data_IF_587351181543
#
_entry.id   IF_587351181543
#
_cell.length_a   1.000
_cell.length_b   1.000
_cell.length_c   1.000
_cell.angle_alpha   90.00
_cell.angle_beta   90.00
_cell.angle_gamma   90.00
#
_symmetry.space_group_name_H-M   'P 1'
#
loop_
_entity.id
_entity.type
_entity.pdbx_description
1 polymer ?
#
# COMPACT_ATOMS: atom_id res chain seq x y z
N UNK A 1 -2.67 11.57 2.96
CA UNK A 1 -1.90 10.19 2.13
C UNK A 1 -1.76 9.47 3.53
N UNK A 2 -1.17 7.77 3.48
CA UNK A 2 -0.84 7.01 4.53
C UNK A 2 0.92 6.66 4.01
N UNK A 3 1.02 5.89 4.51
CA UNK A 3 2.46 5.45 4.74
C UNK A 3 2.20 3.76 4.74
N UNK A 4 1.93 2.82 3.62
CA UNK A 4 1.82 1.74 3.81
C UNK A 4 1.18 1.14 2.33
N UNK A 5 1.73 0.22 2.00
CA UNK A 5 1.47 -0.81 0.77
C UNK A 5 0.00 -1.16 0.57
N UNK A 6 -1.00 -0.81 0.10
CA UNK A 6 -2.34 -0.88 -0.01
C UNK A 6 -2.53 -2.73 -1.16
N UNK A 7 -3.29 -3.58 -1.24
CA UNK A 7 -3.33 -4.70 -1.91
C UNK A 7 -4.92 -5.17 -1.94
N UNK A 8 -4.85 -5.93 -3.22
CA UNK A 8 -6.57 -6.18 -3.68
C UNK A 8 -7.04 -6.83 -2.50
N UNK A 9 -8.34 -6.78 -2.63
CA UNK A 9 -9.33 -6.57 -2.83
C UNK A 9 -9.46 -4.48 -2.27
N UNK A 10 -10.15 -3.89 -2.95
CA UNK A 10 -10.06 -2.90 -2.25
C UNK A 10 -11.37 -2.46 -1.67
N UNK A 11 -12.65 -3.04 -2.10
CA UNK A 11 -14.05 -3.00 -2.01
C UNK A 11 -14.37 -4.67 -1.29
N UNK A 12 -15.80 -4.76 -0.66
CA UNK A 12 -16.70 -5.95 -0.24
C UNK A 12 -17.92 -5.71 -0.85
N UNK A 13 -18.54 -7.00 -1.37
CA UNK A 13 -19.82 -6.36 -1.41
C UNK A 13 -20.91 -5.82 -0.19
N UNK A 14 -20.40 -5.61 0.98
CA UNK A 14 -21.00 -4.83 1.45
C UNK A 14 -20.86 -3.91 2.09
N UNK A 15 -19.86 -2.90 0.97
CA UNK A 15 -19.03 -2.33 1.22
C UNK A 15 -18.95 -1.46 2.12
N UNK A 16 -17.89 -2.28 3.23
CA UNK A 16 -17.22 -1.89 4.56
C UNK A 16 -16.27 -2.02 4.59
N UNK A 17 -15.29 -2.10 6.09
CA UNK A 17 -14.36 -2.40 6.37
C UNK A 17 -13.93 -3.36 6.67
N UNK A 18 -14.04 -4.49 5.93
CA UNK A 18 -13.29 -5.98 6.24
C UNK A 18 -12.38 -6.21 5.39
N UNK A 19 -12.24 -7.14 6.03
CA UNK A 19 -11.13 -8.19 5.01
C UNK A 19 -11.74 -8.86 3.95
N UNK A 20 -11.55 -8.14 2.51
CA UNK A 20 -11.67 -8.67 1.00
C UNK A 20 -10.92 -9.32 0.41
N UNK A 21 -10.60 -10.82 0.52
CA UNK A 21 -9.19 -11.45 0.49
C UNK A 21 -9.80 -12.05 -1.57
N UNK A 22 -8.71 -11.99 -2.23
CA UNK A 22 -8.35 -12.46 -3.67
C UNK A 22 -7.63 -13.36 -3.94
N UNK A 23 -8.41 -13.89 -5.01
CA UNK A 23 -7.56 -15.08 -5.41
C UNK A 23 -6.20 -16.00 -5.09
N UNK A 24 -5.18 -14.67 -5.46
CA UNK A 24 -3.64 -14.37 -5.44
C UNK A 24 -3.48 -13.60 -4.05
N UNK A 25 -3.88 -13.38 -2.99
CA UNK A 25 -4.00 -13.09 -1.89
C UNK A 25 -2.78 -13.34 -1.20
N UNK A 26 -2.34 -14.35 -1.39
CA UNK A 26 -1.02 -14.63 -1.03
C UNK A 26 0.50 -13.91 -1.85
N UNK A 27 0.29 -13.88 -3.18
CA UNK A 27 1.04 -13.29 -4.30
C UNK A 27 1.30 -11.38 -3.96
N UNK A 28 -0.16 -11.12 -3.70
CA UNK A 28 -0.30 -9.87 -3.11
C UNK A 28 0.49 -9.25 -2.30
N UNK A 29 0.23 -10.09 -0.94
CA UNK A 29 0.93 -9.95 0.77
C UNK A 29 2.44 -9.90 0.26
N UNK A 30 3.01 -11.11 -0.70
CA UNK A 30 4.65 -10.86 -0.84
C UNK A 30 5.08 -9.92 -1.81
N UNK A 31 3.79 -9.28 -2.75
CA UNK A 31 4.43 -8.29 -3.57
C UNK A 31 4.11 -6.68 -2.59
N UNK A 32 3.68 -6.35 -2.12
CA UNK A 32 3.24 -5.93 -1.27
C UNK A 32 4.30 -5.20 -0.50
N UNK A 33 4.51 -6.87 0.75
CA UNK A 33 5.97 -6.87 1.24
C UNK A 33 7.32 -5.98 1.12
N UNK A 34 7.40 -6.60 -0.53
CA UNK A 34 8.92 -6.49 -0.97
C UNK A 34 9.01 -5.06 -0.95
N UNK A 35 8.01 -4.47 -1.21
CA UNK A 35 8.07 -2.76 -1.26
C UNK A 35 8.06 -1.90 -0.04
N UNK A 36 7.74 -3.12 1.31
CA UNK A 36 7.34 -1.85 2.23
C UNK A 36 8.67 -2.38 3.38
N UNK A 37 9.18 -3.48 3.12
CA UNK A 37 10.05 -3.90 4.24
C UNK A 37 11.77 -3.16 3.11
N UNK A 38 11.33 -2.91 2.07
CA UNK A 38 12.58 -1.63 2.12
C UNK A 38 12.73 -0.51 2.50
N UNK A 39 11.73 0.03 2.99
CA UNK A 39 11.14 1.32 3.05
C UNK A 39 10.57 1.46 4.79
N UNK A 40 11.95 1.46 5.48
CA UNK A 40 11.94 1.40 6.99
C UNK A 40 10.17 2.15 7.76
N UNK A 41 10.79 3.25 7.90
CA UNK A 41 9.54 3.72 8.36
C UNK A 41 7.89 2.97 8.25
N UNK A 42 7.80 2.63 6.71
CA UNK A 42 6.81 1.88 6.05
C UNK A 42 6.13 0.46 6.97
N UNK A 43 7.68 -0.33 6.82
CA UNK A 43 7.19 -1.25 7.69
C UNK A 43 7.33 -1.56 9.11
N UNK A 44 7.68 -0.37 10.02
CA UNK A 44 7.14 -0.32 11.06
C UNK A 44 5.83 -0.07 11.14
N UNK A 45 4.92 0.39 10.68
CA UNK A 45 3.76 0.12 10.19
C UNK A 45 2.66 1.45 10.99
N UNK A 46 3.42 2.07 11.64
CA UNK A 46 3.04 3.17 11.99
C UNK A 46 3.20 4.87 11.34
N UNK A 47 2.27 5.24 10.24
CA UNK A 47 2.42 6.04 9.16
C UNK A 47 3.27 7.25 9.63
N UNK A 48 2.18 8.11 10.47
CA UNK A 48 1.98 9.22 11.28
C UNK A 48 0.97 9.36 12.49
N UNK A 49 2.03 8.91 13.61
CA UNK A 49 1.27 9.00 15.26
C UNK A 49 0.46 10.39 15.60
N UNK A 50 1.07 11.62 14.96
CA UNK A 50 0.10 12.33 15.83
C UNK A 50 -0.58 13.09 14.74
N UNK A 51 -0.97 12.45 13.38
CA UNK A 51 -1.70 12.97 12.24
C UNK A 51 -2.88 11.95 12.48
N UNK A 52 -2.57 10.62 12.10
CA UNK A 52 -3.93 9.18 12.08
C UNK A 52 -3.44 8.69 13.24
N UNK A 53 -3.42 8.92 13.84
CA UNK A 53 -3.27 8.09 15.32
C UNK A 53 -4.16 6.09 15.54
N UNK A 54 -4.59 6.39 14.54
CA UNK A 54 -5.70 5.32 14.91
C UNK A 54 -5.11 4.60 13.48
N UNK A 55 -3.67 4.67 12.75
CA UNK A 55 -3.56 3.65 11.62
C UNK A 55 -2.39 2.82 12.38
N UNK A 56 -2.99 1.91 12.06
CA UNK A 56 -1.49 0.90 12.29
C UNK A 56 -1.80 -0.32 10.87
N UNK A 57 -0.69 -0.59 10.98
CA UNK A 57 -0.39 -1.66 9.01
C UNK A 57 0.72 -2.61 9.64
N UNK A 58 0.60 -3.58 9.97
CA UNK A 58 1.84 -4.38 10.61
C UNK A 58 2.60 -5.26 9.24
N UNK A 59 3.74 -4.33 9.33
CA UNK A 59 4.49 -4.98 8.19
C UNK A 59 4.57 -3.50 7.37
N UNK A 60 3.78 -2.69 7.37
CA UNK A 60 3.43 -1.29 6.52
C UNK A 60 2.97 -2.59 5.20
N UNK A 61 1.67 -2.71 5.40
CA UNK A 61 0.97 -3.60 4.01
C UNK A 61 -0.24 -3.13 4.80
N UNK A 62 -1.33 -3.25 4.06
CA UNK A 62 -3.01 -3.40 3.83
C UNK A 62 -3.44 -4.16 3.57
N UNK A 63 -5.02 -5.05 3.27
CA UNK A 63 -5.77 -4.79 2.10
C UNK A 63 -6.43 -4.17 2.30
N UNK A 64 -7.08 -3.61 1.15
CA UNK A 64 -7.72 -2.59 1.01
C UNK A 64 -9.26 -2.20 1.46
N UNK A 65 -9.74 -2.90 1.24
CA UNK A 65 -11.36 -3.41 2.13
C UNK A 65 -11.51 -3.13 3.36
N UNK A 66 -10.47 -4.08 3.99
CA UNK A 66 -9.89 -3.90 5.16
C UNK A 66 -9.55 -2.81 6.10
N UNK A 67 -8.92 -1.58 4.99
CA UNK A 67 -8.33 -0.52 5.71
C UNK A 67 -9.53 0.95 5.44
N UNK A 68 -10.13 0.67 3.98
CA UNK A 68 -11.40 1.46 4.30
C UNK A 68 -12.03 0.82 2.60
N UNK A 69 -13.39 0.53 2.52
CA UNK A 69 -14.05 0.45 1.23
C UNK A 69 -13.93 1.09 0.13
N UNK A 70 -13.25 1.07 -1.43
CA UNK A 70 -13.09 1.72 -2.00
C UNK A 70 -13.46 1.14 -3.80
N UNK A 71 -14.97 2.17 -3.97
CA UNK A 71 -15.20 0.93 -4.84
C UNK A 71 -15.18 1.72 -6.00
N UNK A 72 -15.00 0.96 -7.18
CA UNK A 72 -14.22 1.57 -8.70
C UNK A 72 -12.80 1.84 -9.10
N UNK A 73 -11.60 1.65 -8.22
CA UNK A 73 -10.52 1.31 -7.73
C UNK A 73 -9.52 0.90 -9.20
N UNK A 74 -8.58 1.37 -9.59
CA UNK A 74 -7.97 1.51 -10.43
C UNK A 74 -7.41 -0.35 -10.25
N UNK A 75 -6.79 -0.31 -8.82
CA UNK A 75 -5.96 -1.46 -9.00
C UNK A 75 -6.68 -2.53 -8.89
N UNK A 76 -8.13 -2.55 -8.68
CA UNK A 76 -8.86 -4.08 -8.89
C UNK A 76 -9.29 -4.36 -10.14
N UNK A 77 -9.50 -3.05 -10.57
CA UNK A 77 -9.80 -3.33 -12.37
C UNK A 77 -8.54 -3.57 -13.17
N UNK A 78 -7.40 -3.54 -12.89
CA UNK A 78 -6.48 -4.30 -13.20
C UNK A 78 -6.28 -5.84 -13.18
N UNK A 79 -6.07 -6.10 -12.23
CA UNK A 79 -6.50 -7.75 -11.45
C UNK A 79 -7.59 -7.98 -12.01
N UNK A 80 -8.64 -7.71 -12.53
CA UNK A 80 -10.17 -8.43 -12.86
C UNK A 80 -10.06 -8.55 -14.25
N UNK A 81 -9.73 -7.14 -15.10
CA UNK A 81 -9.94 -7.21 -16.61
C UNK A 81 -8.76 -7.70 -17.75
N UNK A 82 -7.44 -7.94 -16.65
CA UNK A 82 -6.23 -8.20 -17.47
C UNK A 82 -5.57 -9.15 -16.68
N UNK A 83 -4.26 -9.42 -17.16
CA UNK A 83 -2.59 -10.18 -16.26
C UNK A 83 -2.17 -9.23 -15.39
N UNK A 84 -2.44 -8.26 -14.98
CA UNK A 84 -1.37 -7.25 -14.23
C UNK A 84 -2.18 -7.01 -13.10
N UNK A 85 -0.91 -7.32 -12.05
CA UNK A 85 -1.04 -7.40 -10.72
C UNK A 85 -1.07 -6.27 -10.15
N UNK A 86 -2.13 -5.14 -9.56
CA UNK A 86 -1.55 -4.01 -9.37
C UNK A 86 -1.64 -3.88 -7.97
N UNK A 87 -1.00 -2.90 -7.32
CA UNK A 87 -1.02 -2.71 -5.59
C UNK A 87 -0.63 -1.17 -5.71
N UNK A 88 -1.58 -0.63 -4.73
CA UNK A 88 -1.66 0.95 -4.26
C UNK A 88 -0.26 1.14 -3.29
N UNK A 89 0.50 2.32 -3.62
CA UNK A 89 1.77 2.32 -2.51
C UNK A 89 1.02 4.06 -2.09
N UNK A 90 0.85 4.23 -0.78
CA UNK A 90 0.96 5.54 -0.36
C UNK A 90 2.30 5.97 0.63
N UNK A 91 2.79 7.08 -0.06
CA UNK A 91 4.36 7.26 -0.20
C UNK A 91 4.71 8.48 1.70
N UNK A 92 3.74 8.44 1.71
CA UNK A 92 3.92 9.42 3.35
C UNK A 92 2.07 10.02 3.44
N UNK A 93 2.53 10.44 4.73
CA UNK A 93 1.13 11.23 5.24
C UNK A 93 1.11 12.66 4.36
N UNK A 94 2.11 13.28 4.28
CA UNK A 94 1.89 14.02 3.92
C UNK A 94 1.71 14.65 2.12
N UNK A 95 0.61 14.94 1.69
CA UNK A 95 0.13 14.37 0.20
C UNK A 95 1.07 15.53 -0.64
N UNK A 96 1.21 16.79 -0.36
CA UNK A 96 1.93 17.24 -0.80
C UNK A 96 3.22 18.21 -0.22
N UNK A 97 4.23 17.47 0.27
CA UNK A 97 5.58 18.08 0.90
C UNK A 97 6.30 19.33 0.40
N UNK A 98 6.88 19.86 0.61
CA UNK A 98 7.79 20.99 0.37
C UNK A 98 9.21 20.24 -0.74
N UNK A 99 9.71 20.77 -1.79
CA UNK A 99 10.51 20.46 -2.43
C UNK A 99 11.99 20.34 -1.70
N UNK A 100 12.32 20.70 -0.81
CA UNK A 100 13.40 19.95 0.24
C UNK A 100 13.15 19.14 1.11
N UNK A 101 12.01 18.44 0.70
CA UNK A 101 11.71 16.95 2.03
C UNK A 101 12.23 15.86 0.13
N UNK A 102 12.10 16.33 -0.95
CA UNK A 102 11.41 15.32 -1.81
C UNK A 102 13.14 14.23 -2.20
N UNK A 103 14.91 15.12 -1.75
CA UNK A 103 15.84 13.58 -1.66
C UNK A 103 15.08 12.98 -0.64
N UNK A 104 15.14 13.34 0.51
CA UNK A 104 14.78 11.87 1.50
C UNK A 104 13.29 11.31 0.97
N UNK A 105 12.75 11.43 0.46
CA UNK A 105 12.05 10.61 -0.18
C UNK A 105 12.24 9.54 -0.56
N UNK A 106 13.11 10.16 -1.82
CA UNK A 106 13.83 9.21 -2.81
C UNK A 106 14.94 8.67 -1.97
N UNK A 107 15.50 8.66 -1.38
CA UNK A 107 16.20 7.69 -0.22
C UNK A 107 15.59 6.80 -0.19
N UNK A 108 14.54 7.25 0.74
CA UNK A 108 13.42 6.21 1.73
C UNK A 108 12.33 4.88 0.71
N UNK A 109 12.66 5.53 -0.67
CA UNK A 109 11.66 4.62 -1.52
C UNK A 109 12.70 3.84 -2.80
N UNK A 110 13.91 4.58 -2.95
CA UNK A 110 14.47 4.20 -3.87
C UNK A 110 14.92 2.33 -3.99
N UNK A 111 15.16 1.66 -3.17
CA UNK A 111 15.45 0.36 -2.58
C UNK A 111 14.25 -0.14 -2.13
N UNK A 112 12.79 0.12 -2.13
CA UNK A 112 11.79 -0.30 -2.71
C UNK A 112 11.08 -0.76 -3.71
N UNK A 113 11.41 0.65 -4.30
CA UNK A 113 11.16 0.86 -6.25
C UNK A 113 11.94 -0.52 -6.86
N UNK A 114 12.93 -0.52 -6.40
CA UNK A 114 14.57 -1.56 -7.02
C UNK A 114 13.39 -2.98 -6.96
N UNK A 115 13.37 -2.79 -5.30
CA UNK A 115 13.21 -4.72 -5.00
C UNK A 115 11.64 -4.98 -5.63
N UNK A 116 10.81 -4.09 -5.79
CA UNK A 116 9.51 -4.24 -6.30
C UNK A 116 9.23 -4.89 -7.83
N UNK A 117 10.24 -3.66 -8.27
CA UNK A 117 10.72 -4.50 -9.72
C UNK A 117 11.03 -5.21 -10.35
N UNK A 118 11.38 -6.26 -9.26
CA UNK A 118 12.37 -7.61 -9.03
C UNK A 118 11.50 -9.06 -8.91
N UNK A 119 10.21 -8.35 -8.89
CA UNK A 119 8.81 -9.47 -8.37
C UNK A 119 8.42 -10.11 -9.70
N UNK A 120 8.71 -9.06 -10.91
CA UNK A 120 8.16 -9.13 -12.51
C UNK A 120 9.78 -9.64 -13.58
#
# INVERSE_FOLDING_TARGET
>A
GSLVVNYPFDDDEQGIAIYSKSPDDAVFQQLALSYSKENAKMYQGSPCKDMYPTEYFPHGITNGAQWYNVPGGMQDWNYLNTNCFEVTIELGCVKYPKADELPKYWEQNRRSLLQFMKQV
#
